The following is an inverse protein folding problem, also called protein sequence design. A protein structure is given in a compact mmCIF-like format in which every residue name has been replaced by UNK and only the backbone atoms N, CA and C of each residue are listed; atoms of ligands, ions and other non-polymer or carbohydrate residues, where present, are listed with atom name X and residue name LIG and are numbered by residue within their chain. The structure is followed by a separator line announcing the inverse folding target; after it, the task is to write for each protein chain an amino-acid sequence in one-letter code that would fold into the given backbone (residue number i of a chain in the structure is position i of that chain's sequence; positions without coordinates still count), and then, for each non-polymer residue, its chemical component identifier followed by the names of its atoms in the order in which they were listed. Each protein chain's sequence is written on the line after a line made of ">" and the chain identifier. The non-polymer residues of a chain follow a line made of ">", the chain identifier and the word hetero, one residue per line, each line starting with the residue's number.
data_IF_258141864996
#
_entry.id   IF_258141864996
#
_cell.length_a   1.000
_cell.length_b   1.000
_cell.length_c   1.000
_cell.angle_alpha   90.00
_cell.angle_beta   90.00
_cell.angle_gamma   90.00
#
_symmetry.space_group_name_H-M   'P 1'
#
loop_
_entity.id
_entity.type
_entity.pdbx_description
1 polymer ?
#
# COMPACT_ATOMS: atom_id res chain seq x y z
N UNK A 1 6.90 -22.43 -2.17
CA UNK A 1 7.72 -22.62 -1.11
C UNK A 1 9.28 -22.61 -1.09
N UNK A 2 10.05 -23.55 -1.92
CA UNK A 2 11.47 -22.99 -2.30
C UNK A 2 11.95 -21.03 -2.46
N UNK A 3 11.17 -21.12 -3.14
CA UNK A 3 11.81 -19.54 -3.75
C UNK A 3 11.31 -18.79 -3.08
N UNK A 4 10.12 -18.68 -1.55
CA UNK A 4 10.35 -18.06 -0.97
C UNK A 4 11.27 -18.29 0.27
N UNK A 5 11.71 -19.19 0.10
CA UNK A 5 12.71 -19.77 1.27
C UNK A 5 14.03 -18.90 0.86
N UNK A 6 14.31 -19.18 -0.19
CA UNK A 6 15.14 -18.73 -1.50
C UNK A 6 15.49 -17.05 -0.68
N UNK A 7 14.26 -16.45 -0.76
CA UNK A 7 14.31 -14.89 -1.40
C UNK A 7 14.42 -14.48 0.15
N UNK A 8 13.84 -15.10 1.41
CA UNK A 8 13.57 -14.50 2.40
C UNK A 8 15.17 -14.70 2.78
N UNK A 9 16.08 -16.04 3.12
CA UNK A 9 17.40 -16.17 3.37
C UNK A 9 18.30 -15.04 2.45
N UNK A 10 18.32 -15.01 1.19
CA UNK A 10 18.57 -13.85 0.79
C UNK A 10 18.38 -12.13 1.04
N UNK A 11 17.65 -11.95 1.40
CA UNK A 11 17.61 -10.39 1.73
C UNK A 11 17.36 -10.52 3.52
N UNK A 12 17.55 -11.14 4.10
CA UNK A 12 18.12 -11.41 5.49
C UNK A 12 19.70 -11.04 5.67
N UNK A 13 20.16 -12.17 4.82
CA UNK A 13 21.61 -11.96 4.42
C UNK A 13 22.15 -10.85 4.16
N UNK A 14 21.69 -10.40 3.12
CA UNK A 14 22.16 -9.08 2.68
C UNK A 14 21.79 -7.82 3.34
N UNK A 15 21.00 -7.67 4.44
CA UNK A 15 20.46 -7.13 5.27
C UNK A 15 21.57 -7.05 6.65
N UNK A 16 21.80 -7.92 7.03
CA UNK A 16 22.98 -8.30 7.73
C UNK A 16 24.55 -8.03 7.73
N UNK A 17 24.39 -8.33 6.35
CA UNK A 17 26.20 -7.97 5.87
C UNK A 17 26.42 -6.94 4.69
N UNK A 18 25.25 -6.06 4.56
CA UNK A 18 25.43 -4.34 4.31
C UNK A 18 25.34 -3.76 5.57
N UNK A 19 25.96 -2.25 5.65
CA UNK A 19 26.35 -1.65 6.53
C UNK A 19 24.55 -0.87 6.89
N UNK A 20 24.01 -0.38 8.24
CA UNK A 20 22.94 0.24 8.04
C UNK A 20 22.56 1.91 7.69
N UNK A 21 21.55 1.95 6.65
CA UNK A 21 21.61 3.56 6.08
C UNK A 21 21.79 4.50 7.23
N UNK A 22 22.14 5.94 6.88
CA UNK A 22 22.47 6.48 7.94
C UNK A 22 21.03 7.57 8.18
N UNK A 23 20.97 7.86 9.22
CA UNK A 23 19.94 8.46 10.53
C UNK A 23 19.20 9.51 9.71
N UNK A 24 19.94 10.77 8.91
CA UNK A 24 19.52 11.56 8.46
C UNK A 24 19.01 11.31 7.05
N UNK A 25 19.07 10.29 6.31
CA UNK A 25 18.14 9.71 5.08
C UNK A 25 17.24 8.62 5.68
N UNK A 26 17.00 8.17 6.93
CA UNK A 26 16.13 7.39 7.34
C UNK A 26 15.26 8.51 7.93
N UNK A 27 15.81 9.68 8.56
CA UNK A 27 14.57 10.62 8.94
C UNK A 27 14.06 11.40 8.01
N UNK A 28 14.57 11.81 6.98
CA UNK A 28 14.27 11.82 5.62
C UNK A 28 12.79 11.12 4.99
N UNK A 29 13.38 9.99 4.92
CA UNK A 29 12.28 8.82 4.81
C UNK A 29 10.94 8.96 5.69
N UNK A 30 11.09 8.60 6.88
CA UNK A 30 10.14 8.56 7.63
C UNK A 30 9.13 10.18 7.62
N UNK A 31 9.84 11.10 7.36
CA UNK A 31 8.84 12.02 7.57
C UNK A 31 8.56 12.33 6.29
N UNK A 32 8.86 11.89 5.28
CA UNK A 32 8.41 11.82 3.52
C UNK A 32 6.75 10.84 3.78
N UNK A 33 6.78 9.62 4.30
CA UNK A 33 6.45 8.59 3.90
C UNK A 33 5.43 8.59 5.27
N UNK A 34 5.08 8.91 6.31
CA UNK A 34 4.57 9.23 7.61
C UNK A 34 3.87 7.48 8.46
N UNK A 35 4.91 6.98 8.04
CA UNK A 35 4.34 5.74 8.60
C UNK A 35 3.50 5.56 10.13
N UNK A 36 2.69 4.58 10.00
CA UNK A 36 1.58 3.61 11.05
C UNK A 36 2.92 3.29 12.29
N UNK A 37 2.05 3.81 13.26
CA UNK A 37 2.71 3.01 14.38
C UNK A 37 3.91 2.90 15.06
N UNK A 38 4.35 2.50 15.95
CA UNK A 38 5.43 2.91 16.97
C UNK A 38 7.03 2.20 16.34
N UNK A 39 7.12 1.14 15.30
CA UNK A 39 7.85 0.41 15.32
C UNK A 39 9.27 1.27 14.81
N UNK A 40 9.51 3.02 14.99
CA UNK A 40 10.27 3.47 14.26
C UNK A 40 11.05 3.91 15.06
N UNK A 41 10.72 4.27 16.43
CA UNK A 41 10.88 5.12 17.77
C UNK A 41 12.42 4.82 18.24
N UNK A 42 13.02 3.83 17.76
CA UNK A 42 14.44 3.39 18.18
C UNK A 42 15.80 3.83 17.08
N UNK A 43 14.96 4.31 15.60
CA UNK A 43 15.49 4.25 14.58
C UNK A 43 15.65 6.07 14.08
N UNK A 44 14.00 6.95 14.27
CA UNK A 44 14.09 8.20 14.09
C UNK A 44 13.34 8.81 15.29
N UNK A 45 12.86 10.11 14.62
CA UNK A 45 12.44 10.82 15.73
C UNK A 45 11.45 11.02 15.31
N UNK A 46 10.34 10.27 16.32
CA UNK A 46 8.55 10.55 16.08
C UNK A 46 7.76 11.69 16.13
N UNK A 47 7.28 11.70 15.21
CA UNK A 47 6.43 12.97 15.53
C UNK A 47 4.94 12.37 15.90
N UNK A 48 3.99 13.06 16.54
CA UNK A 48 2.44 12.54 16.67
C UNK A 48 2.00 12.64 15.74
N UNK A 49 0.83 11.83 15.49
CA UNK A 49 -0.28 11.76 13.74
C UNK A 49 -0.66 13.17 14.20
N UNK A 50 -0.79 13.73 13.00
CA UNK A 50 -1.57 15.14 12.88
C UNK A 50 -3.27 15.05 12.93
N UNK A 51 -3.73 16.12 13.80
CA UNK A 51 -5.31 15.92 14.23
C UNK A 51 -5.85 15.78 12.73
N UNK A 52 -6.89 14.98 12.83
CA UNK A 52 -7.15 14.35 11.33
C UNK A 52 -7.20 13.23 10.87
N UNK A 53 -6.33 12.62 10.91
CA UNK A 53 -5.34 11.30 9.92
C UNK A 53 -6.13 10.17 10.55
N UNK A 54 -7.37 9.76 10.01
CA UNK A 54 -7.68 7.90 10.35
C UNK A 54 -7.02 6.89 9.40
N UNK A 55 -6.46 6.41 10.84
CA UNK A 55 -5.78 5.22 10.49
C UNK A 55 -6.82 4.22 9.80
N UNK A 56 -8.10 3.73 10.23
CA UNK A 56 -9.26 3.32 9.41
C UNK A 56 -9.39 3.78 7.99
N UNK A 57 -9.46 4.79 7.61
CA UNK A 57 -9.01 5.80 6.34
C UNK A 57 -8.35 5.27 5.31
N UNK A 58 -6.92 5.59 5.90
CA UNK A 58 -6.07 4.71 4.92
C UNK A 58 -5.72 3.12 4.86
N UNK A 59 -6.15 2.48 5.96
CA UNK A 59 -6.53 0.90 5.29
C UNK A 59 -7.87 0.53 4.47
N UNK A 60 -8.73 1.60 4.48
CA UNK A 60 -9.92 1.30 4.16
C UNK A 60 -9.47 2.25 1.94
N UNK A 61 -8.87 3.34 2.20
CA UNK A 61 -7.61 3.39 0.63
C UNK A 61 -7.12 2.26 0.25
N UNK A 62 -6.56 1.79 0.83
CA UNK A 62 -5.65 0.69 0.64
C UNK A 62 -6.15 -0.61 0.10
N UNK A 63 -7.15 -0.94 1.11
CA UNK A 63 -7.88 -1.73 0.39
C UNK A 63 -8.67 -1.77 -0.98
N UNK A 64 -8.90 -0.44 -0.76
CA UNK A 64 -9.90 0.17 -2.24
C UNK A 64 -9.22 0.31 -3.31
N UNK A 65 -8.19 0.72 -3.15
CA UNK A 65 -7.03 0.53 -4.34
C UNK A 65 -6.64 -1.10 -4.71
N UNK A 66 -6.47 -1.92 -3.76
CA UNK A 66 -6.09 -3.25 -4.61
C UNK A 66 -7.51 -3.94 -5.01
N UNK A 67 -8.86 -3.43 -4.97
CA UNK A 67 -9.67 -3.84 -5.15
C UNK A 67 -9.71 -3.36 -6.76
N UNK A 68 -9.73 -2.27 -7.06
CA UNK A 68 -9.56 -1.37 -8.08
C UNK A 68 -8.87 -1.93 -9.03
N UNK A 69 -7.46 -2.11 -8.53
CA UNK A 69 -6.20 -3.03 -9.63
C UNK A 69 -6.84 -4.84 -9.87
N UNK A 70 -7.23 -5.35 -9.46
CA UNK A 70 -7.55 -6.54 -9.45
C UNK A 70 -8.95 -6.46 -10.12
N UNK A 71 -9.87 -5.58 -9.66
CA UNK A 71 -10.95 -5.89 -10.84
C UNK A 71 -10.61 -5.22 -12.00
N UNK A 72 -10.11 -4.75 -11.87
CA UNK A 72 -9.78 -3.85 -13.93
C UNK A 72 -8.95 -5.29 -14.69
N UNK A 73 -7.81 -5.48 -13.30
CA UNK A 73 -6.94 -7.13 -14.09
C UNK A 73 -7.91 -8.25 -14.47
N UNK A 74 -8.98 -8.42 -13.68
CA UNK A 74 -9.63 -9.62 -14.33
C UNK A 74 -10.28 -8.89 -15.32
N UNK A 75 -11.40 -7.65 -15.37
CA UNK A 75 -12.03 -6.93 -16.27
C UNK A 75 -11.21 -7.26 -17.31
N UNK A 76 -10.74 -7.06 -17.22
CA UNK A 76 -9.82 -7.13 -18.28
C UNK A 76 -9.24 -8.19 -19.23
N UNK A 77 -8.65 -8.84 -18.70
CA UNK A 77 -8.92 -10.85 -18.80
C UNK A 77 -9.95 -11.35 -19.22
N UNK A 78 -11.23 -11.06 -18.61
CA UNK A 78 -12.42 -11.47 -19.14
C UNK A 78 -13.00 -11.03 -20.34
N UNK A 79 -12.71 -9.95 -20.43
CA UNK A 79 -12.91 -9.15 -22.04
C UNK A 79 -12.01 -9.96 -23.02
N UNK A 80 -10.92 -10.11 -22.86
CA UNK A 80 -9.89 -10.58 -24.08
C UNK A 80 -10.51 -11.99 -23.93
N UNK A 81 -10.62 -13.03 -23.12
CA UNK A 81 -11.41 -14.12 -23.44
C UNK A 81 -12.92 -14.58 -23.31
N UNK A 82 -13.38 -12.80 -24.20
CA UNK A 82 -14.74 -13.11 -25.01
C UNK A 82 -15.72 -13.49 -23.73
N UNK A 83 -15.62 -13.20 -22.57
CA UNK A 83 -16.72 -13.12 -21.77
C UNK A 83 -17.41 -12.08 -20.78
N UNK A 84 -18.35 -11.48 -21.74
CA UNK A 84 -18.50 -9.70 -21.59
C UNK A 84 -18.83 -9.84 -20.35
N UNK A 85 -19.77 -10.47 -19.93
CA UNK A 85 -20.88 -10.28 -18.56
C UNK A 85 -20.06 -10.52 -17.52
N UNK A 86 -18.82 -11.31 -16.88
CA UNK A 86 -17.89 -11.49 -15.77
C UNK A 86 -16.98 -9.97 -16.11
N UNK A 87 -16.67 -9.54 -17.06
CA UNK A 87 -15.72 -8.66 -17.64
C UNK A 87 -16.40 -7.24 -16.89
N UNK A 88 -17.85 -7.22 -17.36
CA UNK A 88 -18.76 -5.94 -16.98
C UNK A 88 -18.81 -5.63 -15.50
N UNK A 89 -19.02 -6.57 -15.11
CA UNK A 89 -19.27 -7.02 -13.15
C UNK A 89 -17.60 -6.43 -13.18
N UNK A 90 -16.09 -6.50 -13.21
CA UNK A 90 -15.09 -6.70 -12.53
C UNK A 90 -15.04 -4.99 -12.92
N UNK A 91 -15.28 -4.19 -14.28
CA UNK A 91 -15.14 -3.32 -14.50
C UNK A 91 -16.57 -1.98 -13.23
N UNK A 92 -17.40 -2.61 -13.10
CA UNK A 92 -18.27 -1.76 -12.25
C UNK A 92 -18.09 -1.74 -11.25
N UNK A 93 -17.17 -2.72 -10.48
CA UNK A 93 -16.89 -2.81 -9.36
C UNK A 93 -15.53 -2.15 -9.00
N UNK A 94 -14.28 -2.47 -10.21
CA UNK A 94 -13.11 -1.43 -10.12
C UNK A 94 -13.80 0.18 -10.05
N UNK A 95 -15.63 0.26 -10.80
CA UNK A 95 -15.81 1.99 -10.79
C UNK A 95 -16.10 2.40 -9.33
N UNK A 96 -17.20 1.32 -8.73
CA UNK A 96 -17.53 1.76 -7.42
C UNK A 96 -16.54 1.48 -6.13
N UNK A 97 -15.25 1.37 -5.96
CA UNK A 97 -13.99 1.21 -5.48
C UNK A 97 -13.44 2.14 -5.64
N UNK A 98 -12.83 2.71 -6.64
CA UNK A 98 -12.49 3.72 -7.28
C UNK A 98 -13.05 4.96 -7.08
N UNK A 99 -14.22 4.88 -6.83
CA UNK A 99 -15.53 6.22 -6.69
C UNK A 99 -15.15 6.37 -4.57
N UNK A 100 -15.54 5.10 -4.32
CA UNK A 100 -14.91 5.00 -2.62
C UNK A 100 -13.83 5.85 -1.87
N UNK A 101 -12.70 4.94 -2.98
CA UNK A 101 -11.30 5.46 -2.82
C UNK A 101 -11.51 7.15 -3.17
N UNK A 102 -11.98 7.59 -3.86
CA UNK A 102 -11.83 9.35 -4.42
C UNK A 102 -12.79 9.60 -3.11
N UNK A 103 -13.80 9.11 -2.79
CA UNK A 103 -14.35 9.28 -1.05
C UNK A 103 -13.68 9.66 -0.01
N UNK A 104 -12.87 8.57 -0.12
CA UNK A 104 -12.25 8.40 1.64
C UNK A 104 -10.45 9.31 1.21
N UNK A 105 -10.01 9.47 0.32
CA UNK A 105 -8.89 9.82 0.07
C UNK A 105 -8.70 11.22 0.66
N UNK A 106 -9.76 11.97 1.16
CA UNK A 106 -9.56 13.41 1.45
C UNK A 106 -9.81 13.60 3.54
N UNK A 107 -9.65 12.01 4.05
CA UNK A 107 -9.80 11.78 5.36
C UNK A 107 -8.22 11.21 5.74
N UNK A 108 -7.24 10.69 4.54
CA UNK A 108 -6.20 9.93 4.81
C UNK A 108 -4.92 11.34 5.42
N UNK A 109 -4.84 12.83 5.23
CA UNK A 109 -4.31 13.63 5.94
C UNK A 109 -3.29 13.68 4.83
N UNK A 110 -3.31 13.90 3.41
CA UNK A 110 -1.70 14.01 2.40
C UNK A 110 -1.90 15.01 2.12
N UNK A 111 -2.41 16.17 3.47
CA UNK A 111 -1.73 17.77 2.95
C UNK A 111 -0.58 17.95 4.26
#
# INVERSE_FOLDING_TARGET
>A
MIGVAITTVGWLAVTFATPPTDRVTLQAFYDRIRPLGPGWTGAVTTRPAPPGESVTAAFLCWFLGCAVIYAALFGTGYLLYGKPLPGVVCFVAAGAAAWGLFRTLPRVGFE
#
